data_IF_046697254553
#
_entry.id   IF_046697254553
#
_cell.length_a   1.000
_cell.length_b   1.000
_cell.length_c   1.000
_cell.angle_alpha   90.00
_cell.angle_beta   90.00
_cell.angle_gamma   90.00
#
_symmetry.space_group_name_H-M   'P 1'
#
loop_
_entity.id
_entity.type
_entity.pdbx_description
1 polymer ?
#
# COMPACT_ATOMS: atom_id res chain seq x y z
N UNK A 1 13.40 43.39 31.47
CA UNK A 1 12.23 42.72 30.65
C UNK A 1 12.18 41.93 29.97
N UNK A 2 11.76 40.71 29.42
CA UNK A 2 11.13 39.84 28.46
C UNK A 2 9.70 40.22 28.34
N UNK A 3 9.89 41.09 27.08
CA UNK A 3 7.75 40.96 26.68
C UNK A 3 8.00 39.91 26.39
N UNK A 4 6.26 39.65 27.48
CA UNK A 4 5.23 38.91 27.56
C UNK A 4 4.80 38.10 26.10
N UNK A 5 4.15 39.01 25.45
CA UNK A 5 3.55 39.13 24.39
C UNK A 5 4.79 38.44 23.20
N UNK A 6 5.59 39.26 23.03
CA UNK A 6 6.77 38.67 22.52
C UNK A 6 6.93 37.41 22.58
N UNK A 7 7.03 36.50 23.73
CA UNK A 7 7.38 35.32 23.92
C UNK A 7 6.05 34.20 23.33
N UNK A 8 5.04 34.64 23.36
CA UNK A 8 3.93 34.06 23.51
C UNK A 8 3.69 33.88 22.06
N UNK A 9 3.84 35.00 21.40
CA UNK A 9 3.64 35.20 19.71
C UNK A 9 4.38 34.12 18.92
N UNK A 10 5.85 33.87 19.86
CA UNK A 10 7.03 33.21 19.33
C UNK A 10 6.85 31.87 19.21
N UNK A 11 5.55 31.25 20.72
CA UNK A 11 5.32 29.97 20.99
C UNK A 11 4.48 29.42 19.99
N UNK A 12 3.37 30.76 20.12
CA UNK A 12 2.32 30.02 19.17
C UNK A 12 2.49 30.37 17.60
N UNK A 13 3.56 30.92 17.21
CA UNK A 13 4.11 30.64 15.66
C UNK A 13 4.72 28.83 15.36
N UNK A 14 5.60 28.74 16.52
CA UNK A 14 6.18 27.65 16.41
C UNK A 14 4.93 26.53 16.25
N UNK A 15 4.13 26.43 17.07
CA UNK A 15 2.40 25.54 17.24
C UNK A 15 1.96 25.45 15.92
N UNK A 16 1.74 27.01 15.23
CA UNK A 16 1.19 26.84 13.89
C UNK A 16 1.92 26.28 12.74
N UNK A 17 3.49 26.85 12.80
CA UNK A 17 4.14 25.93 11.76
C UNK A 17 4.36 24.44 12.25
N UNK A 18 4.49 24.14 13.05
CA UNK A 18 4.80 22.38 13.23
C UNK A 18 3.26 22.03 13.01
N UNK A 19 2.49 22.63 13.55
CA UNK A 19 0.96 22.19 13.08
C UNK A 19 0.64 22.28 11.47
N UNK A 20 0.87 23.40 11.11
CA UNK A 20 0.93 23.09 9.87
C UNK A 20 1.65 22.22 8.48
N UNK A 21 2.93 22.22 9.12
CA UNK A 21 4.22 20.96 9.05
C UNK A 21 3.52 19.42 8.98
N UNK A 22 2.58 19.46 9.52
CA UNK A 22 2.01 17.93 10.15
C UNK A 22 1.15 17.67 9.14
N UNK A 23 0.00 18.37 8.83
CA UNK A 23 -1.31 18.67 7.99
C UNK A 23 -0.56 18.51 6.69
N UNK A 24 0.64 19.21 6.26
CA UNK A 24 0.64 19.21 4.64
C UNK A 24 1.72 17.59 4.61
N UNK A 25 2.84 17.23 5.35
CA UNK A 25 2.63 15.79 5.51
C UNK A 25 1.95 14.83 5.28
N UNK A 26 0.75 14.65 6.31
CA UNK A 26 -0.32 14.05 6.29
C UNK A 26 -1.20 13.79 4.56
N UNK A 27 -0.83 15.62 4.06
CA UNK A 27 -1.84 14.98 2.90
C UNK A 27 -0.85 14.34 1.80
N UNK A 28 0.74 15.01 2.36
CA UNK A 28 1.79 14.19 0.63
C UNK A 28 1.65 12.59 1.21
N UNK A 29 1.57 12.37 2.86
CA UNK A 29 1.31 10.34 2.38
C UNK A 29 -0.08 10.00 2.08
N UNK A 30 -0.95 10.72 2.40
CA UNK A 30 -2.68 10.08 1.75
C UNK A 30 -2.53 9.58 0.42
N UNK A 31 -1.82 9.77 -0.68
CA UNK A 31 -1.83 9.26 -1.85
C UNK A 31 -1.12 8.19 -2.09
N UNK A 32 -0.04 8.37 -1.42
CA UNK A 32 0.75 6.92 -1.00
C UNK A 32 0.13 5.54 -0.19
N UNK A 33 -0.57 6.24 1.09
CA UNK A 33 -1.36 5.13 1.60
C UNK A 33 -2.49 4.51 0.65
N UNK A 34 -3.13 5.49 0.02
CA UNK A 34 -4.26 4.96 -1.23
C UNK A 34 -3.78 4.48 -2.25
N UNK A 35 -2.69 4.40 -2.54
CA UNK A 35 -2.17 3.55 -3.40
C UNK A 35 -1.33 2.09 -3.40
N UNK A 36 -0.64 2.41 -2.04
CA UNK A 36 -0.60 0.82 -1.37
C UNK A 36 -1.85 0.25 -1.50
N UNK A 37 -3.33 0.59 -0.72
CA UNK A 37 -4.08 -0.33 0.15
C UNK A 37 -4.32 -0.55 -1.70
N UNK A 38 -4.53 -0.23 -2.60
CA UNK A 38 -5.35 -0.46 -3.77
C UNK A 38 -4.41 -1.69 -4.22
N UNK A 39 -3.48 -1.13 -4.42
CA UNK A 39 -1.97 -2.10 -5.08
C UNK A 39 -2.14 -3.30 -3.96
N UNK A 40 -2.49 -3.40 -2.89
CA UNK A 40 -2.63 -4.79 -1.93
C UNK A 40 -4.38 -5.20 -2.41
N UNK A 41 -5.37 -4.42 -2.43
CA UNK A 41 -6.43 -5.55 -2.90
C UNK A 41 -6.11 -5.63 -3.78
N UNK A 42 -5.96 -5.04 -5.13
CA UNK A 42 -5.85 -5.99 -6.18
C UNK A 42 -5.17 -7.30 -6.11
N UNK A 43 -4.07 -7.34 -5.92
CA UNK A 43 -3.13 -7.87 -5.84
C UNK A 43 -3.72 -9.48 -4.90
N UNK A 44 -4.52 -9.00 -3.54
CA UNK A 44 -4.84 -9.90 -3.09
C UNK A 44 -6.81 -10.66 -4.07
N UNK A 45 -7.25 -9.91 -5.12
CA UNK A 45 -8.50 -10.03 -5.66
C UNK A 45 -7.54 -11.05 -7.12
N UNK A 46 -6.70 -10.43 -7.86
CA UNK A 46 -5.99 -11.33 -8.93
C UNK A 46 -5.52 -12.59 -8.32
N UNK A 47 -5.10 -12.92 -7.05
CA UNK A 47 -4.57 -14.02 -6.01
C UNK A 47 -5.54 -15.37 -6.35
N UNK A 48 -6.48 -14.50 -5.68
CA UNK A 48 -8.10 -15.14 -5.49
C UNK A 48 -8.71 -15.73 -7.00
N UNK A 49 -8.64 -14.77 -8.10
CA UNK A 49 -8.82 -14.85 -9.83
C UNK A 49 -8.02 -16.01 -10.02
N UNK A 50 -6.88 -16.07 -10.11
CA UNK A 50 -5.96 -17.01 -10.61
C UNK A 50 -6.07 -18.51 -9.74
N UNK A 51 -6.50 -18.62 -8.67
CA UNK A 51 -6.53 -19.27 -7.99
C UNK A 51 -7.74 -20.17 -8.10
N UNK A 52 -8.87 -19.56 -8.11
CA UNK A 52 -10.10 -20.42 -9.01
C UNK A 52 -9.89 -20.78 -9.85
N UNK A 53 -9.50 -20.13 -11.03
CA UNK A 53 -8.94 -20.62 -12.73
C UNK A 53 -7.92 -21.66 -12.32
N UNK A 54 -7.18 -21.84 -11.63
CA UNK A 54 -6.41 -22.82 -11.50
C UNK A 54 -7.12 -24.51 -10.85
N UNK A 55 -7.61 -24.08 -9.97
CA UNK A 55 -8.77 -25.29 -9.23
C UNK A 55 -9.40 -25.65 -10.44
N UNK A 56 -10.61 -25.12 -11.06
CA UNK A 56 -11.34 -25.45 -12.10
C UNK A 56 -11.19 -26.22 -12.91
N UNK A 57 -10.14 -25.69 -13.73
CA UNK A 57 -9.47 -26.23 -14.94
C UNK A 57 -8.28 -27.76 -14.81
N UNK A 58 -8.04 -27.54 -13.59
CA UNK A 58 -7.34 -29.12 -13.23
C UNK A 58 -5.83 -28.83 -13.59
N UNK A 59 -5.59 -27.57 -13.81
CA UNK A 59 -4.16 -27.04 -14.26
C UNK A 59 -2.86 -27.27 -13.14
N UNK A 60 -3.12 -27.13 -11.88
CA UNK A 60 -2.93 -26.97 -10.56
C UNK A 60 -1.51 -28.11 -11.27
N UNK A 61 -1.99 -29.56 -11.00
CA UNK A 61 -1.16 -30.38 -11.02
C UNK A 61 -0.05 -30.25 -11.96
N UNK A 62 -0.44 -29.84 -13.60
CA UNK A 62 0.45 -29.87 -14.82
C UNK A 62 1.60 -29.04 -14.66
N UNK A 63 0.87 -27.69 -13.84
CA UNK A 63 1.94 -26.24 -13.83
C UNK A 63 3.10 -26.57 -12.41
N UNK A 64 2.48 -27.61 -11.79
CA UNK A 64 2.97 -28.19 -10.43
C UNK A 64 4.21 -28.90 -11.24
N UNK A 65 4.32 -29.65 -12.32
CA UNK A 65 5.25 -30.39 -12.97
C UNK A 65 5.92 -29.88 -13.56
N UNK A 66 5.41 -28.47 -14.21
CA UNK A 66 6.70 -27.89 -15.13
C UNK A 66 7.01 -26.95 -14.82
N UNK A 67 6.49 -26.14 -13.59
CA UNK A 67 7.65 -25.40 -13.03
C UNK A 67 7.91 -25.71 -11.46
N UNK A 68 7.13 -26.31 -10.63
CA UNK A 68 7.71 -27.13 -9.77
C UNK A 68 7.61 -26.03 -8.47
N UNK A 69 6.72 -24.89 -8.72
CA UNK A 69 5.60 -24.05 -7.65
C UNK A 69 4.53 -24.65 -7.28
N UNK A 70 3.97 -24.66 -6.28
CA UNK A 70 2.63 -24.80 -6.00
C UNK A 70 1.61 -23.79 -6.69
N UNK A 71 0.54 -23.91 -6.72
CA UNK A 71 -0.47 -23.51 -7.26
C UNK A 71 -0.59 -22.25 -6.52
N UNK A 72 -0.68 -22.01 -5.21
CA UNK A 72 -0.60 -20.73 -4.21
C UNK A 72 0.33 -19.90 -4.23
N UNK A 73 1.71 -20.01 -4.59
CA UNK A 73 2.81 -19.38 -5.23
C UNK A 73 2.81 -18.99 -6.73
N UNK A 74 2.21 -19.49 -7.52
CA UNK A 74 1.78 -19.15 -8.83
C UNK A 74 0.71 -17.89 -9.07
N UNK A 75 -0.35 -18.23 -8.42
CA UNK A 75 -1.26 -17.17 -8.23
C UNK A 75 -0.99 -16.09 -7.67
N UNK A 76 0.07 -16.06 -6.53
CA UNK A 76 1.15 -14.73 -5.91
C UNK A 76 1.24 -14.15 -7.11
N UNK A 77 2.55 -14.92 -7.93
CA UNK A 77 3.18 -14.59 -8.46
C UNK A 77 2.16 -13.58 -9.77
N UNK A 78 0.92 -14.19 -10.06
CA UNK A 78 0.80 -13.63 -11.31
C UNK A 78 -0.38 -12.54 -10.79
N UNK A 79 -0.64 -12.24 -9.71
CA UNK A 79 -1.55 -11.19 -8.45
C UNK A 79 -0.41 -10.40 -8.99
N UNK A 80 1.13 -10.66 -8.73
CA UNK A 80 1.86 -9.63 -8.42
C UNK A 80 2.05 -8.56 -9.38
N UNK A 81 2.20 -9.98 -10.84
CA UNK A 81 2.33 -9.17 -12.19
C UNK A 81 1.31 -8.17 -12.84
N UNK A 82 -0.09 -9.29 -12.29
CA UNK A 82 -1.06 -8.13 -12.96
C UNK A 82 -1.32 -6.75 -12.22
N UNK A 83 -0.49 -6.22 -10.83
CA UNK A 83 -0.34 -5.29 -10.16
C UNK A 83 0.22 -4.52 -10.18
N UNK A 84 1.45 -4.95 -10.46
CA UNK A 84 2.85 -3.94 -10.49
C UNK A 84 3.03 -3.09 -11.52
N UNK A 85 1.48 -2.53 -12.43
CA UNK A 85 1.40 -1.22 -13.29
C UNK A 85 1.42 -0.57 -12.69
#
# INVERSE_FOLDING_TARGET
MTNIFYVWWKNHRRVITFGGFLILLGLFFSPVIEEAKYKNTCIKLSEKGALNKFNVDDIGETLLKETGLTITELAKIEGYKNCAK
#
